data_IF_357877645480
#
_entry.id   IF_357877645480
#
_cell.length_a   1.000
_cell.length_b   1.000
_cell.length_c   1.000
_cell.angle_alpha   90.00
_cell.angle_beta   90.00
_cell.angle_gamma   90.00
#
_symmetry.space_group_name_H-M   'P 1'
#
loop_
_entity.id
_entity.type
_entity.pdbx_description
1 polymer ?
#
# COMPACT_ATOMS: atom_id res chain seq x y z
N UNK A 1 17.81 20.76 67.66
CA UNK A 1 18.66 20.05 66.89
C UNK A 1 17.89 18.65 66.01
N UNK A 2 16.77 18.22 66.60
CA UNK A 2 15.66 17.25 66.45
C UNK A 2 14.99 17.97 64.90
N UNK A 3 14.94 18.78 64.43
CA UNK A 3 13.58 19.08 63.26
C UNK A 3 14.47 18.34 62.09
N UNK A 4 15.67 19.52 62.14
CA UNK A 4 16.83 19.10 60.39
C UNK A 4 16.83 17.65 60.45
N UNK A 5 16.62 16.55 61.58
CA UNK A 5 17.39 15.21 61.32
C UNK A 5 16.03 14.53 60.65
N UNK A 6 14.97 15.01 60.92
CA UNK A 6 13.55 14.36 60.49
C UNK A 6 13.32 14.84 58.75
N UNK A 7 13.74 15.85 58.60
CA UNK A 7 13.50 16.22 57.24
C UNK A 7 14.53 15.60 56.00
N UNK A 8 15.84 15.41 56.87
CA UNK A 8 17.10 15.07 56.06
C UNK A 8 16.63 13.11 55.64
N UNK A 9 15.51 12.66 56.90
CA UNK A 9 15.20 11.47 56.17
C UNK A 9 13.85 11.22 55.48
N UNK A 10 13.22 12.43 55.41
CA UNK A 10 12.10 12.00 54.64
C UNK A 10 12.69 12.35 53.28
N UNK A 11 13.65 12.78 52.76
CA UNK A 11 14.58 13.38 51.64
C UNK A 11 14.77 12.43 51.15
N UNK A 12 15.50 11.62 51.81
CA UNK A 12 16.29 9.98 51.24
C UNK A 12 15.36 8.87 51.28
N UNK A 13 14.38 8.90 52.07
CA UNK A 13 13.37 7.84 52.08
C UNK A 13 12.40 8.65 49.92
N UNK A 14 12.44 9.60 50.10
CA UNK A 14 11.44 10.24 48.69
C UNK A 14 12.39 10.18 47.67
N UNK A 15 14.05 10.08 47.64
CA UNK A 15 14.62 9.86 46.39
C UNK A 15 14.69 8.58 46.01
N UNK A 16 14.58 7.35 47.32
CA UNK A 16 14.91 5.91 47.17
C UNK A 16 13.57 5.21 47.00
N UNK A 17 12.41 5.89 46.62
CA UNK A 17 11.11 5.46 46.09
C UNK A 17 11.26 6.07 44.41
N UNK A 18 11.80 7.07 44.42
CA UNK A 18 11.90 7.71 42.88
C UNK A 18 12.64 6.53 42.26
N UNK A 19 13.87 6.66 42.76
CA UNK A 19 14.91 5.52 42.13
C UNK A 19 13.97 3.66 42.15
N UNK A 20 13.77 3.30 42.43
CA UNK A 20 12.55 2.18 42.64
C UNK A 20 11.53 2.46 41.82
N UNK A 21 10.75 3.49 41.38
CA UNK A 21 10.04 3.54 40.05
C UNK A 21 10.69 4.00 38.62
N UNK A 22 11.75 4.52 38.61
CA UNK A 22 12.21 4.20 37.62
C UNK A 22 12.84 3.24 36.52
N UNK A 23 13.41 2.21 37.49
CA UNK A 23 14.02 0.91 36.76
C UNK A 23 12.60 -0.01 35.89
N UNK A 24 11.89 -0.23 36.55
CA UNK A 24 10.93 -0.84 36.06
C UNK A 24 10.12 -0.54 34.76
N UNK A 25 10.24 0.90 34.42
CA UNK A 25 9.69 1.81 33.17
C UNK A 25 10.63 1.73 32.32
N UNK A 26 12.28 1.70 32.53
CA UNK A 26 13.38 1.26 31.49
C UNK A 26 13.27 0.35 31.13
N UNK A 27 13.41 -1.05 32.05
CA UNK A 27 12.71 -2.83 31.48
C UNK A 27 11.69 -2.61 30.24
N UNK A 28 10.48 -2.18 30.90
CA UNK A 28 9.24 -2.29 29.86
C UNK A 28 9.41 -1.71 28.84
N UNK A 29 9.91 0.00 28.77
CA UNK A 29 10.73 0.40 27.62
C UNK A 29 11.64 -0.34 26.29
N UNK A 30 13.03 -0.97 27.25
CA UNK A 30 13.52 -1.61 26.23
C UNK A 30 13.40 -3.20 25.78
N UNK A 31 11.94 -3.75 26.70
CA UNK A 31 11.60 -4.58 26.10
C UNK A 31 10.29 -4.25 25.47
N UNK A 32 9.73 -2.76 24.96
CA UNK A 32 8.86 -2.90 23.66
C UNK A 32 10.00 -2.27 22.67
N UNK A 33 11.10 -1.39 22.71
CA UNK A 33 11.80 -1.49 21.96
C UNK A 33 12.28 -2.66 20.95
N UNK A 34 12.64 -3.46 21.94
CA UNK A 34 13.14 -4.91 21.63
C UNK A 34 12.08 -5.71 20.70
N UNK A 35 10.94 -5.60 21.19
CA UNK A 35 9.52 -6.12 20.85
C UNK A 35 9.12 -5.11 19.07
N UNK A 36 9.69 -4.28 18.89
CA UNK A 36 9.53 -3.53 18.14
C UNK A 36 10.86 -3.64 16.51
N UNK A 37 11.99 -3.91 17.40
CA UNK A 37 13.32 -4.21 16.57
C UNK A 37 12.92 -5.85 16.16
N UNK A 38 12.38 -6.56 17.07
CA UNK A 38 12.01 -8.14 16.68
C UNK A 38 10.65 -7.89 15.72
N UNK A 39 9.59 -6.93 15.66
CA UNK A 39 8.60 -6.54 14.26
C UNK A 39 9.44 -6.17 13.52
N UNK A 40 9.80 -4.88 13.17
CA UNK A 40 10.90 -4.74 12.45
C UNK A 40 12.35 -5.49 11.65
N UNK A 41 12.56 -6.54 12.62
CA UNK A 41 13.79 -7.94 12.07
C UNK A 41 12.50 -8.73 11.59
N UNK A 42 11.24 -8.80 11.60
CA UNK A 42 10.37 -9.58 11.35
C UNK A 42 10.03 -9.22 10.24
N UNK A 43 11.14 -9.85 8.87
CA UNK A 43 11.25 -9.31 7.80
C UNK A 43 9.74 -9.23 6.80
N UNK A 44 9.98 -8.49 5.95
CA UNK A 44 8.56 -7.77 5.54
C UNK A 44 8.32 -9.20 4.89
N UNK A 45 7.05 -9.77 4.29
CA UNK A 45 6.95 -10.61 3.47
C UNK A 45 7.19 -10.48 2.14
N UNK A 46 7.92 -9.71 1.57
CA UNK A 46 7.85 -8.95 0.75
C UNK A 46 9.83 -8.94 0.37
N UNK A 47 10.04 -9.84 0.55
CA UNK A 47 11.71 -10.15 0.57
C UNK A 47 11.91 -10.97 -1.00
N UNK A 48 11.34 -10.31 -1.49
CA UNK A 48 11.94 -9.73 -3.26
C UNK A 48 11.95 -8.46 -3.15
N UNK A 49 12.89 -7.06 -2.77
CA UNK A 49 12.88 -6.70 -3.87
C UNK A 49 13.17 -6.09 -5.56
N UNK A 50 12.37 -5.88 -5.81
CA UNK A 50 12.17 -5.21 -7.47
C UNK A 50 13.61 -5.16 -8.12
N UNK A 51 14.10 -6.11 -8.95
CA UNK A 51 14.83 -5.78 -10.45
C UNK A 51 14.24 -4.49 -10.16
N UNK A 52 15.04 -3.82 -10.34
CA UNK A 52 14.85 -2.07 -10.16
C UNK A 52 15.37 -0.95 -11.34
N UNK A 53 15.60 -1.90 -12.77
CA UNK A 53 16.14 -0.99 -13.48
C UNK A 53 15.09 -1.35 -14.82
N UNK A 54 15.25 -0.76 -15.49
CA UNK A 54 14.07 -0.52 -17.16
C UNK A 54 14.33 -2.24 -17.73
N UNK A 55 15.10 -3.15 -17.38
CA UNK A 55 15.59 -4.47 -17.43
C UNK A 55 14.67 -5.59 -16.69
N UNK A 56 13.88 -4.38 -15.74
CA UNK A 56 12.64 -5.77 -14.87
C UNK A 56 11.81 -6.36 -15.72
N UNK A 57 12.03 -8.13 -15.52
CA UNK A 57 10.82 -8.25 -16.64
C UNK A 57 9.77 -8.95 -15.55
N UNK A 58 8.41 -7.68 -15.73
CA UNK A 58 7.82 -8.35 -14.27
C UNK A 58 7.12 -9.83 -14.79
N UNK A 59 6.61 -10.19 -15.93
CA UNK A 59 6.48 -11.70 -15.97
C UNK A 59 6.97 -12.64 -14.89
N UNK A 60 8.65 -12.44 -14.64
CA UNK A 60 9.49 -13.25 -13.91
C UNK A 60 9.35 -12.52 -12.46
N UNK A 61 9.18 -11.76 -12.21
CA UNK A 61 9.03 -10.84 -11.38
C UNK A 61 7.20 -11.92 -10.07
N UNK A 62 6.36 -11.50 -11.50
CA UNK A 62 5.06 -12.32 -10.28
C UNK A 62 5.09 -13.38 -10.72
N UNK A 63 5.56 -14.48 -11.48
CA UNK A 63 6.11 -15.57 -11.23
C UNK A 63 7.25 -16.00 -9.99
N UNK A 64 7.87 -15.22 -9.57
CA UNK A 64 8.73 -15.29 -8.83
C UNK A 64 8.19 -15.04 -7.22
N UNK A 65 7.00 -14.13 -7.45
CA UNK A 65 6.31 -14.00 -6.34
C UNK A 65 5.63 -15.16 -5.67
N UNK A 66 5.46 -16.65 -6.98
CA UNK A 66 4.64 -17.56 -6.35
C UNK A 66 3.30 -17.82 -7.51
N UNK A 67 3.27 -17.04 -8.33
CA UNK A 67 1.79 -16.92 -9.44
C UNK A 67 2.05 -18.07 -10.65
N UNK A 68 1.06 -18.58 -10.28
CA UNK A 68 1.18 -19.72 -11.43
C UNK A 68 0.51 -18.94 -13.03
N UNK A 69 1.41 -17.93 -13.56
CA UNK A 69 0.80 -17.34 -14.48
C UNK A 69 0.00 -18.55 -15.93
N UNK A 70 0.57 -19.20 -16.15
CA UNK A 70 0.32 -19.91 -17.28
C UNK A 70 -1.01 -20.64 -16.40
N UNK A 71 -1.61 -20.73 -15.30
CA UNK A 71 -3.14 -21.46 -15.05
C UNK A 71 -3.88 -20.44 -15.02
N UNK A 72 -3.46 -19.41 -15.06
CA UNK A 72 -4.53 -18.24 -14.96
C UNK A 72 -5.00 -17.38 -16.59
N UNK A 73 -5.81 -17.71 -17.18
CA UNK A 73 -6.10 -17.52 -18.28
C UNK A 73 -7.07 -16.04 -18.13
N UNK A 74 -7.15 -15.37 -17.54
CA UNK A 74 -8.02 -14.27 -17.33
C UNK A 74 -6.54 -13.13 -17.70
N UNK A 75 -5.45 -13.39 -17.48
CA UNK A 75 -4.06 -12.00 -17.24
C UNK A 75 -3.36 -12.70 -18.81
N UNK A 76 -2.99 -11.54 -19.09
CA UNK A 76 -1.92 -11.56 -20.38
C UNK A 76 -0.87 -10.72 -19.78
N UNK A 77 0.38 -11.87 -19.44
CA UNK A 77 1.45 -11.24 -18.86
C UNK A 77 2.84 -11.50 -19.70
N UNK A 78 3.50 -9.88 -19.84
CA UNK A 78 4.39 -10.02 -20.97
C UNK A 78 5.68 -9.15 -19.73
N UNK A 79 6.71 -9.29 -19.84
CA UNK A 79 7.91 -8.50 -19.43
C UNK A 79 7.64 -6.90 -19.15
N UNK A 80 7.06 -6.29 -19.72
CA UNK A 80 6.71 -5.17 -19.42
C UNK A 80 5.23 -4.50 -19.33
N UNK A 81 4.32 -5.48 -19.49
CA UNK A 81 2.60 -5.37 -19.05
C UNK A 81 1.84 -6.16 -18.94
N UNK A 82 0.70 -6.38 -18.02
CA UNK A 82 -0.76 -7.15 -17.78
C UNK A 82 -1.64 -6.60 -18.50
N UNK A 83 -2.71 -7.37 -19.12
CA UNK A 83 -3.54 -7.22 -19.44
C UNK A 83 -5.02 -7.95 -18.77
N UNK A 84 -5.92 -7.96 -18.75
CA UNK A 84 -6.75 -8.68 -18.76
C UNK A 84 -8.48 -7.79 -18.23
N UNK A 85 -9.74 -8.56 -18.45
CA UNK A 85 -11.04 -8.18 -17.97
C UNK A 85 -10.75 -8.00 -16.35
N UNK A 86 -11.14 -7.00 -15.58
CA UNK A 86 -11.57 -6.31 -15.14
C UNK A 86 -13.02 -6.12 -14.70
N UNK A 87 -14.28 -6.06 -13.77
CA UNK A 87 -15.28 -5.26 -13.55
C UNK A 87 -14.88 -4.07 -12.69
N UNK A 88 -15.29 -3.30 -13.13
CA UNK A 88 -14.94 -1.70 -12.41
C UNK A 88 -16.47 -1.05 -12.10
N UNK A 89 -16.16 -0.55 -10.41
CA UNK A 89 -17.47 0.10 -10.32
C UNK A 89 -17.54 1.68 -10.79
N UNK A 90 -18.75 2.03 -11.61
CA UNK A 90 -18.53 2.94 -12.19
C UNK A 90 -18.51 4.33 -10.80
N UNK A 91 -18.22 5.00 -10.87
CA UNK A 91 -18.02 6.37 -10.10
C UNK A 91 -19.25 7.12 -10.16
N UNK A 92 -19.61 7.90 -10.75
CA UNK A 92 -21.07 8.44 -10.65
C UNK A 92 -22.29 7.71 -10.40
N UNK A 93 -22.54 6.63 -11.38
CA UNK A 93 -23.47 5.41 -11.70
C UNK A 93 -22.74 4.26 -11.13
N UNK A 94 -22.92 3.83 -9.36
CA UNK A 94 -23.16 2.67 -8.86
C UNK A 94 -22.74 1.28 -9.62
N UNK A 95 -23.10 1.46 -10.89
CA UNK A 95 -22.98 -0.03 -11.66
C UNK A 95 -21.28 -0.61 -11.90
N UNK A 96 -21.33 -2.22 -12.24
CA UNK A 96 -20.19 -2.70 -12.36
C UNK A 96 -20.64 -2.75 -13.84
N UNK A 97 -19.10 -2.50 -14.60
CA UNK A 97 -19.15 -3.02 -15.48
C UNK A 97 -17.40 -3.21 -16.28
N UNK A 98 -17.64 -4.65 -17.01
CA UNK A 98 -16.67 -5.04 -17.79
C UNK A 98 -15.65 -4.10 -18.86
N UNK A 99 -14.34 -3.92 -18.34
CA UNK A 99 -13.36 -3.46 -19.01
C UNK A 99 -11.99 -4.17 -19.14
N UNK A 100 -11.26 -3.47 -20.37
CA UNK A 100 -10.44 -4.51 -20.56
C UNK A 100 -8.98 -3.61 -19.71
N UNK A 101 -8.31 -3.69 -18.68
CA UNK A 101 -7.13 -3.34 -18.30
C UNK A 101 -6.40 -3.54 -18.56
N UNK A 102 -5.08 -2.44 -18.78
CA UNK A 102 -4.08 -2.77 -19.41
C UNK A 102 -2.85 -1.99 -18.15
N UNK A 103 -1.89 -2.68 -17.42
CA UNK A 103 -1.06 -2.25 -16.64
C UNK A 103 0.30 -1.69 -17.88
N UNK A 104 0.38 -0.61 -18.08
CA UNK A 104 1.95 -0.21 -18.80
C UNK A 104 2.73 0.08 -18.33
N UNK A 105 3.93 -0.51 -18.06
CA UNK A 105 5.34 -0.23 -17.69
C UNK A 105 5.74 1.16 -18.02
N UNK A 106 6.21 1.00 -19.56
CA UNK A 106 6.58 1.97 -20.59
C UNK A 106 5.60 3.34 -20.44
N UNK A 107 4.56 3.10 -20.47
CA UNK A 107 3.42 4.72 -20.39
C UNK A 107 3.72 4.66 -18.27
N UNK A 108 3.68 3.90 -17.86
CA UNK A 108 3.73 4.01 -16.61
C UNK A 108 2.86 4.64 -15.49
N UNK A 109 1.74 3.44 -16.36
CA UNK A 109 -0.04 4.01 -16.26
C UNK A 109 -0.55 2.72 -15.80
N UNK A 110 -1.50 2.58 -15.34
CA UNK A 110 -2.86 1.37 -15.29
C UNK A 110 -3.86 2.01 -16.07
N UNK A 111 -4.26 1.56 -17.20
CA UNK A 111 -5.19 2.02 -18.31
C UNK A 111 -6.05 1.17 -18.80
N UNK A 112 -7.43 2.12 -18.64
CA UNK A 112 -8.71 0.52 -19.46
C UNK A 112 -9.91 1.15 -20.33
N UNK A 113 -9.57 0.24 -21.10
CA UNK A 113 -10.70 0.46 -22.62
C UNK A 113 -12.10 -0.10 -22.07
N UNK A 114 -12.84 0.04 -23.24
CA UNK A 114 -14.13 -0.47 -23.47
C UNK A 114 -13.59 -2.05 -23.21
N UNK A 115 -12.80 -2.93 -23.94
CA UNK A 115 -12.62 -4.00 -24.79
C UNK A 115 -11.10 -4.63 -24.89
N UNK A 116 -10.83 -5.78 -25.58
CA UNK A 116 -9.70 -6.07 -25.84
C UNK A 116 -8.86 -5.75 -27.24
N UNK A 117 -10.01 -4.84 -27.61
CA UNK A 117 -9.27 -3.98 -29.03
C UNK A 117 -8.27 -2.48 -28.79
N UNK A 118 -8.66 -2.29 -27.57
CA UNK A 118 -7.67 -1.43 -26.91
C UNK A 118 -8.20 0.22 -27.76
N UNK A 119 -8.98 -0.20 -28.79
CA UNK A 119 -9.45 1.24 -29.80
C UNK A 119 -10.10 2.38 -29.07
N UNK A 120 -10.99 2.04 -27.73
CA UNK A 120 -11.95 2.91 -26.88
C UNK A 120 -11.40 3.24 -26.09
N UNK A 121 -10.45 3.95 -25.59
CA UNK A 121 -10.05 4.79 -24.10
C UNK A 121 -11.07 4.89 -23.05
N UNK A 122 -10.81 4.39 -22.09
CA UNK A 122 -12.14 5.27 -21.24
C UNK A 122 -11.58 5.68 -19.95
N UNK A 123 -10.44 5.45 -19.55
CA UNK A 123 -9.70 5.97 -18.40
C UNK A 123 -8.03 5.56 -18.19
N UNK A 124 -7.47 6.41 -16.94
CA UNK A 124 -6.11 5.48 -16.70
C UNK A 124 -5.81 6.36 -15.42
N UNK A 125 -4.94 5.69 -14.86
CA UNK A 125 -4.44 6.03 -13.56
C UNK A 125 -2.80 5.91 -13.63
N UNK A 126 -2.38 7.08 -13.39
CA UNK A 126 -0.74 6.88 -13.46
C UNK A 126 -0.17 6.72 -12.51
N UNK A 127 0.92 5.55 -12.22
CA UNK A 127 1.65 5.26 -11.06
C UNK A 127 1.56 6.27 -10.02
N UNK A 128 2.32 7.09 -10.13
CA UNK A 128 2.32 8.02 -8.86
C UNK A 128 1.25 8.50 -8.03
N UNK A 129 0.11 8.53 -8.77
CA UNK A 129 -1.18 8.92 -8.57
C UNK A 129 -1.79 7.60 -7.68
N UNK A 130 -1.39 6.48 -7.48
CA UNK A 130 -1.41 5.25 -6.65
C UNK A 130 -0.83 5.43 -5.08
N UNK A 131 -1.60 5.52 -4.23
CA UNK A 131 -1.48 5.46 -2.83
C UNK A 131 -1.16 4.42 -2.24
N UNK A 132 -2.34 3.80 -2.62
CA UNK A 132 -2.26 2.08 -2.01
C UNK A 132 -3.10 1.36 -2.98
N UNK A 133 -2.62 0.29 -2.57
CA UNK A 133 -3.67 -1.10 -3.64
C UNK A 133 -3.81 -2.38 -2.19
N UNK A 134 -5.50 -2.69 -2.24
CA UNK A 134 -5.36 -3.58 -1.25
C UNK A 134 -6.56 -4.30 -1.67
N UNK A 135 -7.23 -5.95 -0.70
CA UNK A 135 -8.47 -6.33 -0.96
C UNK A 135 -9.39 -5.69 0.11
N UNK A 136 -10.29 -5.79 -0.85
CA UNK A 136 -12.00 -5.48 0.18
C UNK A 136 -12.02 -5.87 1.06
N UNK A 137 -12.00 -6.38 2.14
CA UNK A 137 -12.03 -6.79 3.24
C UNK A 137 -13.31 -6.62 3.99
N UNK A 138 -13.33 -5.38 4.31
CA UNK A 138 -14.41 -4.31 4.70
C UNK A 138 -15.60 -4.66 4.11
N UNK A 139 -15.47 -4.96 3.01
CA UNK A 139 -17.06 -4.54 1.81
C UNK A 139 -17.30 -3.30 1.50
N UNK A 140 -16.95 -2.63 1.61
CA UNK A 140 -16.66 -1.00 1.72
C UNK A 140 -17.62 -0.45 0.58
N UNK A 141 -17.90 -1.79 -0.56
CA UNK A 141 -19.06 -1.39 -1.58
C UNK A 141 -20.12 -3.02 -1.80
N UNK A 142 -20.99 -2.54 -2.03
CA UNK A 142 -22.45 -3.76 -2.65
C UNK A 142 -21.70 -4.26 -3.93
N UNK A 143 -20.33 -4.87 -3.65
CA UNK A 143 -19.84 -5.96 -4.51
C UNK A 143 -20.36 -7.27 -4.98
N UNK A 144 -20.71 -7.95 -6.18
CA UNK A 144 -21.33 -8.88 -6.42
C UNK A 144 -20.64 -10.11 -6.30
N UNK A 145 -19.03 -9.86 -6.33
CA UNK A 145 -18.56 -11.00 -5.45
C UNK A 145 -17.11 -10.29 -4.73
N UNK A 146 -17.58 -9.93 -3.16
CA UNK A 146 -16.67 -9.52 -2.40
C UNK A 146 -15.21 -10.38 -2.41
N UNK A 147 -15.35 -11.46 -2.68
CA UNK A 147 -14.19 -12.49 -2.00
C UNK A 147 -12.55 -12.15 -3.23
N UNK A 148 -13.14 -11.57 -4.69
CA UNK A 148 -12.45 -11.03 -5.16
C UNK A 148 -12.26 -9.97 -6.10
N UNK A 149 -12.47 -8.99 -4.87
CA UNK A 149 -12.57 -7.50 -5.39
C UNK A 149 -11.60 -6.92 -3.84
N UNK A 150 -10.72 -5.79 -4.70
CA UNK A 150 -9.92 -5.11 -4.48
C UNK A 150 -9.85 -3.45 -4.87
N UNK A 151 -9.11 -2.88 -4.00
CA UNK A 151 -8.92 -1.28 -4.42
C UNK A 151 -7.78 -0.84 -4.51
N UNK A 152 -7.78 -0.12 -5.74
CA UNK A 152 -6.74 0.93 -6.14
C UNK A 152 -6.99 2.50 -5.76
N UNK A 153 -6.51 3.10 -4.31
CA UNK A 153 -6.49 4.31 -4.25
C UNK A 153 -5.88 4.82 -4.70
N UNK A 154 -6.30 6.58 -5.39
CA UNK A 154 -5.47 7.38 -5.41
C UNK A 154 -6.05 8.51 -4.57
N UNK A 155 -5.35 9.66 -4.91
CA UNK A 155 -5.45 11.05 -4.47
C UNK A 155 -6.91 11.38 -4.24
N UNK A 156 -7.22 11.36 -5.56
CA UNK A 156 -8.48 11.59 -6.32
C UNK A 156 -9.65 10.96 -6.22
N UNK A 157 -9.49 9.67 -6.05
CA UNK A 157 -10.47 9.14 -6.54
C UNK A 157 -9.95 7.04 -5.52
N UNK A 158 -11.14 6.42 -5.12
CA UNK A 158 -10.78 4.68 -4.96
C UNK A 158 -11.28 4.51 -6.06
N UNK A 159 -10.96 3.60 -6.66
CA UNK A 159 -11.44 2.38 -8.02
C UNK A 159 -11.55 1.08 -7.33
N UNK A 160 -12.64 0.62 -6.95
CA UNK A 160 -13.13 -0.63 -6.95
C UNK A 160 -12.92 -1.66 -8.20
N UNK A 161 -12.34 -2.43 -8.08
CA UNK A 161 -12.23 -3.51 -9.33
C UNK A 161 -12.61 -4.81 -8.83
N UNK A 162 -13.26 -5.53 -9.47
CA UNK A 162 -13.58 -6.94 -9.37
C UNK A 162 -13.01 -7.89 -10.43
N UNK A 163 -12.08 -9.05 -9.84
CA UNK A 163 -11.31 -9.98 -10.74
C UNK A 163 -12.26 -11.01 -10.57
N UNK A 164 -12.07 -11.99 -12.03
CA UNK A 164 -12.67 -12.83 -12.51
C UNK A 164 -12.40 -14.53 -11.44
N UNK A 165 -11.31 -14.19 -11.15
CA UNK A 165 -10.83 -15.29 -10.09
C UNK A 165 -10.06 -14.57 -9.01
N UNK A 166 -9.60 -15.70 -7.91
CA UNK A 166 -9.38 -15.03 -6.86
C UNK A 166 -7.40 -14.88 -6.95
N UNK A 167 -6.95 -16.08 -7.96
CA UNK A 167 -5.27 -15.98 -8.46
C UNK A 167 -5.23 -14.78 -9.52
N UNK A 168 -5.83 -14.43 -10.11
CA UNK A 168 -6.35 -12.96 -11.17
C UNK A 168 -6.37 -11.79 -10.25
N UNK A 169 -7.01 -11.71 -9.13
CA UNK A 169 -6.89 -10.74 -8.56
C UNK A 169 -5.32 -10.95 -7.64
N UNK A 170 -5.09 -11.48 -7.23
CA UNK A 170 -3.79 -11.71 -6.28
C UNK A 170 -2.53 -11.09 -7.31
N UNK A 171 -3.12 -11.43 -8.69
CA UNK A 171 -1.92 -11.41 -9.92
C UNK A 171 -1.65 -9.43 -10.20
N UNK A 172 -3.05 -9.42 -10.27
CA UNK A 172 -3.65 -7.89 -10.21
C UNK A 172 -2.98 -7.03 -9.12
N UNK A 173 -3.26 -7.16 -7.90
CA UNK A 173 -2.81 -6.64 -6.64
C UNK A 173 -1.61 -6.36 -7.08
N UNK A 174 -0.65 -7.50 -6.84
CA UNK A 174 1.18 -7.27 -7.25
C UNK A 174 1.50 -6.95 -8.11
N UNK A 175 1.27 -6.86 -9.23
CA UNK A 175 1.47 -5.95 -10.68
C UNK A 175 1.28 -4.77 -10.13
N UNK A 176 0.37 -4.07 -9.87
CA UNK A 176 0.07 -2.96 -9.18
C UNK A 176 0.44 -2.65 -8.55
N UNK A 177 0.89 -2.60 -7.59
CA UNK A 177 1.75 -3.07 -6.48
C UNK A 177 3.62 -2.49 -6.80
N UNK A 178 3.90 -3.27 -7.92
CA UNK A 178 5.15 -3.65 -8.32
C UNK A 178 5.23 -1.78 -9.01
N UNK A 179 4.32 -1.83 -9.93
CA UNK A 179 4.13 -0.21 -10.73
C UNK A 179 4.03 0.83 -9.68
N UNK A 180 3.34 1.04 -8.69
CA UNK A 180 2.89 1.98 -7.44
C UNK A 180 4.51 2.07 -7.19
N UNK A 181 5.27 1.26 -6.04
CA UNK A 181 6.35 1.48 -5.17
C UNK A 181 7.70 1.70 -6.45
N UNK A 182 7.79 1.25 -7.65
CA UNK A 182 8.98 1.62 -8.30
C UNK A 182 8.45 3.57 -8.42
N UNK A 183 7.34 4.05 -8.19
CA UNK A 183 7.14 5.43 -8.29
C UNK A 183 8.19 6.01 -7.03
N UNK A 184 7.72 5.52 -5.66
CA UNK A 184 7.91 5.86 -4.87
C UNK A 184 9.43 5.82 -4.23
N UNK A 185 10.35 5.12 -4.58
CA UNK A 185 11.67 4.76 -4.23
C UNK A 185 12.63 5.54 -5.26
N UNK A 186 12.32 6.31 -6.59
CA UNK A 186 12.61 7.11 -7.12
C UNK A 186 12.44 8.87 -6.47
N UNK A 187 11.37 8.79 -5.73
CA UNK A 187 11.21 10.72 -5.08
C UNK A 187 12.68 10.56 -4.48
N UNK A 188 13.27 10.99 -5.00
CA UNK A 188 14.75 11.95 -4.36
C UNK A 188 14.15 12.44 -3.43
N UNK A 189 14.67 12.84 -1.79
CA UNK A 189 14.13 13.60 -0.51
C UNK A 189 14.48 14.97 -1.24
N UNK A 190 14.84 15.17 -2.18
CA UNK A 190 14.63 16.58 -3.09
C UNK A 190 13.13 17.05 -3.22
N UNK A 191 12.46 16.11 -2.97
CA UNK A 191 11.06 16.09 -4.07
C UNK A 191 9.95 16.20 -2.89
N UNK A 192 10.53 15.82 -1.68
CA UNK A 192 9.62 16.01 -0.29
C UNK A 192 9.74 17.40 0.31
N UNK A 193 9.23 18.61 -0.58
CA UNK A 193 8.75 19.85 -0.37
C UNK A 193 7.41 19.74 0.36
N UNK A 194 7.38 20.39 1.25
CA UNK A 194 6.07 20.36 1.96
C UNK A 194 4.84 20.76 1.23
N UNK A 195 3.77 20.38 0.15
CA UNK A 195 3.21 21.08 -0.37
C UNK A 195 1.98 22.18 0.89
N UNK A 196 2.11 23.04 0.81
CA UNK A 196 1.80 24.15 1.67
C UNK A 196 0.37 24.24 1.53
N UNK A 197 -0.63 23.88 2.24
CA UNK A 197 -1.98 23.95 2.61
C UNK A 197 -2.33 25.39 2.10
N UNK A 198 -3.05 25.14 0.82
CA UNK A 198 -3.87 26.49 0.44
C UNK A 198 -4.85 26.05 0.38
N UNK A 199 -5.63 26.58 1.60
CA UNK A 199 -7.53 26.84 1.83
C UNK A 199 -7.62 27.91 0.67
N UNK A 200 -8.44 27.58 -0.25
CA UNK A 200 -8.85 28.72 -1.29
C UNK A 200 -10.18 29.01 -0.71
N UNK A 201 -10.30 29.67 0.17
CA UNK A 201 -11.53 30.69 0.26
C UNK A 201 -12.14 31.10 -0.64
N UNK A 202 -13.51 30.73 -0.51
CA UNK A 202 -14.43 30.97 -1.83
C UNK A 202 -14.96 31.93 -0.94
N UNK A 203 -15.22 33.62 -1.76
CA UNK A 203 -15.77 34.65 -0.91
C UNK A 203 -17.19 34.60 -2.08
N UNK A 204 -18.10 34.72 -1.69
CA UNK A 204 -19.18 35.52 -1.77
C UNK A 204 -19.41 35.70 -3.16
#
# INVERSE_FOLDING_TARGET
MQVHQHERNLQLNAEDRSVLVSRSGDDAIHHEIRRREKQKAQRPLTRYLPVRGAECDLRQHVESAGHQVELCPHVQLTSSSCRGYLHKLGGKWRSWKKRWFVFDRNRRALIYFSDKTEAKLKGGVPFQAIEEVYVDHLHSVKSPNPRVTFCVKTYERTFHLMAPTAEAMRIWVDVIFTGAEGYLEFLSEADMAPAARSRHKFKD
#
